data_IF_359656146080
#
_entry.id   IF_359656146080
#
_cell.length_a   1.000
_cell.length_b   1.000
_cell.length_c   1.000
_cell.angle_alpha   90.00
_cell.angle_beta   90.00
_cell.angle_gamma   90.00
#
_symmetry.space_group_name_H-M   'P 1'
#
loop_
_entity.id
_entity.type
_entity.pdbx_description
1 polymer ?
#
# COMPACT_ATOMS: atom_id res chain seq x y z
N UNK A 1 8.99 15.40 -30.31
CA UNK A 1 9.83 14.45 -29.00
C UNK A 1 9.93 15.79 -28.59
N UNK A 2 10.21 14.89 -27.12
CA UNK A 2 10.34 16.16 -25.92
C UNK A 2 11.93 16.33 -25.62
N UNK A 3 12.39 17.37 -25.57
CA UNK A 3 13.96 17.51 -25.08
C UNK A 3 14.59 16.94 -23.72
N UNK A 4 15.47 16.52 -23.67
CA UNK A 4 16.10 16.38 -22.77
C UNK A 4 15.60 16.89 -21.27
N UNK A 5 15.71 17.83 -21.54
CA UNK A 5 15.59 19.50 -20.29
C UNK A 5 14.33 19.09 -19.86
N UNK A 6 13.19 18.93 -21.38
CA UNK A 6 11.77 18.73 -20.65
C UNK A 6 11.41 17.22 -20.11
N UNK A 7 12.57 16.56 -20.20
CA UNK A 7 12.27 15.23 -19.43
C UNK A 7 12.95 15.19 -18.04
N UNK A 8 13.66 15.53 -17.64
CA UNK A 8 14.35 15.90 -16.70
C UNK A 8 13.81 17.00 -15.57
N UNK A 9 13.34 17.97 -16.24
CA UNK A 9 11.87 18.81 -15.77
C UNK A 9 10.79 17.60 -15.14
N UNK A 10 10.44 16.75 -15.96
CA UNK A 10 8.90 15.63 -15.60
C UNK A 10 9.46 15.36 -14.45
N UNK A 11 10.46 13.86 -14.53
CA UNK A 11 11.08 13.54 -13.49
C UNK A 11 11.23 14.33 -12.51
N UNK A 12 12.03 15.64 -12.53
CA UNK A 12 12.31 16.26 -11.25
C UNK A 12 10.54 16.43 -10.53
N UNK A 13 10.11 16.72 -11.12
CA UNK A 13 8.49 17.57 -10.57
C UNK A 13 7.51 16.21 -10.16
N UNK A 14 8.52 15.07 -10.94
CA UNK A 14 7.29 13.54 -10.35
C UNK A 14 8.32 13.76 -8.76
N UNK A 15 9.36 13.65 -8.63
CA UNK A 15 10.00 13.27 -7.55
C UNK A 15 9.47 13.70 -6.44
N UNK A 16 9.65 15.28 -6.65
CA UNK A 16 9.25 16.14 -5.72
C UNK A 16 7.86 16.10 -5.56
N UNK A 17 6.25 15.17 -5.88
CA UNK A 17 5.44 14.77 -5.82
C UNK A 17 5.24 13.54 -4.80
N UNK A 18 6.26 12.97 -4.99
CA UNK A 18 6.14 11.38 -4.26
C UNK A 18 6.68 11.98 -3.01
N UNK A 19 7.94 12.45 -2.89
CA UNK A 19 8.29 13.12 -1.33
C UNK A 19 7.10 13.81 -0.69
N UNK A 20 6.62 14.64 -1.55
CA UNK A 20 5.42 15.49 -0.63
C UNK A 20 4.58 14.28 -0.53
N UNK A 21 3.86 13.28 -0.82
CA UNK A 21 3.00 12.04 -0.74
C UNK A 21 3.22 11.41 0.11
N UNK A 22 4.80 10.93 0.24
CA UNK A 22 5.20 10.02 1.28
C UNK A 22 5.60 10.88 2.92
N UNK A 23 5.79 12.73 2.66
CA UNK A 23 5.26 13.22 3.68
C UNK A 23 4.22 12.78 4.75
N UNK A 24 3.21 13.00 3.75
CA UNK A 24 1.91 12.92 3.79
C UNK A 24 1.30 11.86 4.56
N UNK A 25 1.73 10.58 3.83
CA UNK A 25 1.91 9.33 4.56
C UNK A 25 2.52 9.19 5.87
N UNK A 26 3.53 9.78 5.81
CA UNK A 26 4.20 9.54 7.56
C UNK A 26 3.80 10.78 8.44
N UNK A 27 3.18 11.47 8.29
CA UNK A 27 1.96 12.62 9.14
C UNK A 27 0.89 11.66 9.46
N UNK A 28 0.28 11.44 8.29
CA UNK A 28 -1.10 10.77 9.10
C UNK A 28 -0.89 9.14 9.59
N UNK A 29 0.04 8.97 9.06
CA UNK A 29 0.20 7.83 10.00
C UNK A 29 0.64 7.93 11.60
N UNK A 30 1.37 9.06 11.72
CA UNK A 30 1.47 9.68 13.21
C UNK A 30 0.19 10.14 13.90
N UNK A 31 -0.58 10.84 13.43
CA UNK A 31 -2.15 11.05 13.70
C UNK A 31 -3.29 9.71 14.11
N UNK A 32 -2.77 8.73 13.27
CA UNK A 32 -3.57 7.54 13.66
C UNK A 32 -3.01 6.72 14.77
N UNK A 33 -1.42 6.93 14.96
CA UNK A 33 -1.10 5.91 15.76
C UNK A 33 -1.32 6.94 17.23
N UNK A 34 -1.35 8.50 17.20
CA UNK A 34 -1.86 9.10 18.01
C UNK A 34 -3.60 8.80 18.54
N UNK A 35 -4.60 8.74 18.05
CA UNK A 35 -6.06 8.76 18.06
C UNK A 35 -6.17 7.29 18.44
N UNK A 36 -5.85 6.36 17.94
CA UNK A 36 -5.48 4.58 18.60
C UNK A 36 -4.78 4.56 20.10
N UNK A 37 -3.69 5.38 20.27
CA UNK A 37 -3.30 5.65 21.60
C UNK A 37 -4.53 6.03 22.48
N UNK A 38 -4.90 6.98 22.29
CA UNK A 38 -6.72 7.97 22.67
C UNK A 38 -7.26 6.66 22.96
N UNK A 39 -7.54 6.32 22.40
CA UNK A 39 -8.78 4.98 22.61
C UNK A 39 -8.60 3.79 23.14
N UNK A 40 -7.35 3.17 23.19
CA UNK A 40 -6.58 2.46 24.50
C UNK A 40 -6.69 3.09 25.42
N UNK A 41 -6.90 3.80 25.65
CA UNK A 41 -6.36 4.50 27.32
C UNK A 41 -8.06 4.55 27.59
N UNK A 42 -9.20 4.66 26.86
CA UNK A 42 -10.44 4.64 27.36
C UNK A 42 -10.84 3.15 27.45
N UNK A 43 -11.66 2.82 29.11
CA UNK A 43 -12.67 2.04 29.97
C UNK A 43 -13.20 1.27 28.68
N UNK A 44 -13.22 -0.37 28.36
CA UNK A 44 -13.60 -1.07 26.64
C UNK A 44 -15.08 -0.75 26.93
N UNK A 45 -16.15 -0.78 26.06
CA UNK A 45 -17.34 -1.02 26.46
C UNK A 45 -18.39 0.44 26.67
N UNK A 46 -17.32 1.64 27.22
CA UNK A 46 -18.29 2.69 27.27
C UNK A 46 -18.45 3.01 25.97
N UNK A 47 -19.37 4.27 26.21
CA UNK A 47 -19.78 5.45 24.73
C UNK A 47 -18.66 6.23 24.54
N UNK A 48 -17.91 6.81 25.43
CA UNK A 48 -16.38 6.95 25.17
C UNK A 48 -15.53 6.59 24.31
N UNK A 49 -15.33 5.20 25.06
CA UNK A 49 -14.20 4.33 24.21
C UNK A 49 -14.64 4.13 22.77
N UNK A 50 -16.07 3.98 22.77
CA UNK A 50 -16.72 3.77 20.78
C UNK A 50 -16.13 5.04 20.41
N UNK A 51 -16.53 5.76 20.80
CA UNK A 51 -16.46 7.37 19.83
C UNK A 51 -14.88 7.35 19.62
N UNK A 52 -14.11 7.44 20.87
CA UNK A 52 -12.81 7.23 20.56
C UNK A 52 -11.53 6.34 19.74
N UNK A 53 -12.62 4.95 19.61
CA UNK A 53 -11.73 3.91 18.11
C UNK A 53 -12.68 4.23 16.97
N UNK A 54 -13.81 4.89 16.77
CA UNK A 54 -14.58 5.55 15.83
C UNK A 54 -13.82 6.41 15.06
N UNK A 55 -13.33 7.71 15.96
CA UNK A 55 -12.24 8.43 15.44
C UNK A 55 -10.26 7.49 15.10
N UNK A 56 -9.98 6.75 15.79
CA UNK A 56 -9.02 6.19 15.26
C UNK A 56 -9.39 5.66 13.99
N UNK A 57 -10.23 4.56 14.04
CA UNK A 57 -10.10 4.30 12.22
C UNK A 57 -10.34 4.66 11.06
N UNK A 58 -11.58 5.81 11.55
CA UNK A 58 -11.24 6.89 10.56
C UNK A 58 -9.72 7.58 10.19
N UNK A 59 -9.17 8.20 11.29
CA UNK A 59 -7.11 8.25 11.23
C UNK A 59 -6.96 7.00 10.12
N UNK A 60 -6.97 5.71 10.08
CA UNK A 60 -6.93 4.70 9.69
C UNK A 60 -7.03 4.65 8.02
N UNK A 61 -8.37 5.08 7.99
CA UNK A 61 -8.77 4.79 6.19
C UNK A 61 -7.88 6.40 5.65
N UNK A 62 -7.85 7.53 6.53
CA UNK A 62 -6.71 8.77 5.92
C UNK A 62 -5.32 8.22 5.68
N UNK A 63 -4.71 7.51 6.38
CA UNK A 63 -3.66 7.37 6.40
C UNK A 63 -3.48 5.96 5.31
N UNK A 64 -4.86 5.06 5.15
CA UNK A 64 -3.99 4.37 4.04
C UNK A 64 -4.58 4.97 2.48
N UNK A 65 -5.31 6.06 2.43
CA UNK A 65 -5.59 6.45 1.22
C UNK A 65 -4.99 7.97 0.93
N UNK A 66 -3.73 8.05 2.06
CA UNK A 66 -2.62 8.75 1.53
C UNK A 66 -1.23 7.98 0.76
N UNK A 67 -1.54 6.82 1.53
CA UNK A 67 -0.60 5.62 1.56
C UNK A 67 -0.88 4.98 -0.34
N UNK A 68 -2.48 4.75 -0.79
CA UNK A 68 -2.31 4.96 -2.29
C UNK A 68 -2.15 6.28 -2.87
N UNK A 69 -2.05 7.09 -2.33
CA UNK A 69 -1.54 8.62 -2.92
C UNK A 69 -0.41 8.24 -3.13
N UNK A 70 0.33 8.23 -2.36
CA UNK A 70 2.58 8.02 -2.43
C UNK A 70 2.41 6.67 -3.84
N UNK A 71 1.82 5.74 -3.53
CA UNK A 71 2.58 4.80 -4.75
C UNK A 71 2.13 5.18 -5.74
N UNK A 72 0.53 5.92 -5.96
CA UNK A 72 0.29 6.81 -7.18
C UNK A 72 1.75 7.50 -7.75
N UNK A 73 2.12 8.29 -6.99
CA UNK A 73 2.67 9.49 -7.41
C UNK A 73 4.31 8.69 -7.75
N UNK A 74 4.37 7.52 -6.38
CA UNK A 74 5.73 6.69 -6.94
C UNK A 74 5.85 6.02 -8.45
N UNK A 75 4.50 5.09 -8.99
CA UNK A 75 4.68 4.93 -10.04
C UNK A 75 4.79 6.03 -11.11
N UNK A 76 4.06 6.97 -10.64
CA UNK A 76 4.59 8.25 -12.09
C UNK A 76 5.49 8.75 -11.85
N UNK A 77 6.31 8.64 -11.09
CA UNK A 77 8.16 9.06 -10.91
C UNK A 77 8.28 8.05 -11.82
N UNK A 78 8.45 6.50 -11.75
CA UNK A 78 8.80 5.68 -12.39
C UNK A 78 8.47 5.50 -13.76
N UNK A 79 7.19 6.09 -14.26
CA UNK A 79 6.82 6.42 -15.57
C UNK A 79 7.85 7.05 -16.05
N UNK A 80 7.72 8.53 -15.46
CA UNK A 80 8.99 9.77 -15.92
C UNK A 80 10.03 9.27 -15.97
N UNK A 81 10.73 8.45 -15.40
CA UNK A 81 12.14 8.02 -15.00
C UNK A 81 12.64 6.58 -16.62
N UNK A 82 11.68 6.07 -16.83
CA UNK A 82 11.44 5.57 -17.91
C UNK A 82 11.67 6.33 -19.24
N UNK A 83 11.38 6.97 -19.39
CA UNK A 83 11.15 8.24 -20.04
C UNK A 83 12.21 8.80 -20.66
N UNK A 84 12.75 9.00 -19.45
CA UNK A 84 13.90 9.91 -19.55
C UNK A 84 15.74 8.79 -19.80
N UNK A 85 15.18 7.53 -19.33
CA UNK A 85 16.37 6.34 -19.31
C UNK A 85 16.39 6.17 -21.12
N UNK A 86 15.45 6.01 -21.32
CA UNK A 86 14.87 5.88 -22.97
C UNK A 86 15.58 7.12 -23.88
N UNK A 87 15.56 7.92 -23.33
CA UNK A 87 16.12 9.65 -24.35
C UNK A 87 17.77 9.29 -24.38
N UNK A 88 17.94 8.96 -22.77
CA UNK A 88 19.63 9.26 -22.48
C UNK A 88 20.92 7.96 -22.80
N UNK A 89 19.89 6.72 -22.88
CA UNK A 89 20.58 5.53 -23.13
C UNK A 89 20.30 4.24 -24.26
N UNK A 90 19.02 4.51 -24.83
CA UNK A 90 17.97 3.95 -25.73
C UNK A 90 17.34 3.08 -25.06
N UNK A 91 16.57 2.76 -25.57
CA UNK A 91 15.82 1.76 -25.12
C UNK A 91 16.15 0.21 -24.68
N UNK A 92 17.04 -0.31 -25.27
CA UNK A 92 17.46 -1.75 -24.58
C UNK A 92 18.49 -1.81 -23.96
N UNK A 93 18.74 -0.63 -22.96
CA UNK A 93 19.69 -0.02 -22.01
C UNK A 93 19.27 -0.49 -20.30
N UNK A 94 20.36 -1.24 -20.00
CA UNK A 94 19.72 -2.27 -18.88
C UNK A 94 19.13 -1.09 -17.79
N UNK A 95 19.52 0.57 -17.59
CA UNK A 95 18.51 1.34 -16.98
C UNK A 95 17.25 1.41 -17.13
N UNK A 96 16.77 1.27 -18.91
CA UNK A 96 15.46 0.88 -19.01
C UNK A 96 14.56 -0.34 -18.26
N UNK A 97 15.46 -1.09 -18.55
CA UNK A 97 14.78 -2.19 -18.13
C UNK A 97 14.88 -2.29 -16.92
N UNK A 98 15.69 -1.70 -15.66
CA UNK A 98 15.52 -1.62 -14.27
C UNK A 98 14.23 -0.56 -13.97
N UNK A 99 14.18 0.64 -14.91
CA UNK A 99 13.07 1.37 -14.28
C UNK A 99 11.87 0.90 -14.92
N UNK A 100 11.65 0.18 -16.02
CA UNK A 100 10.55 -0.68 -16.03
C UNK A 100 9.77 -1.28 -14.97
N UNK A 101 11.19 -2.14 -14.17
CA UNK A 101 10.57 -3.69 -13.66
C UNK A 101 10.05 -2.45 -12.26
N UNK A 102 10.99 -1.63 -11.91
CA UNK A 102 10.51 -0.72 -10.61
C UNK A 102 9.16 -0.15 -11.20
N UNK A 103 8.55 0.24 -11.89
CA UNK A 103 7.41 0.98 -12.31
C UNK A 103 6.40 -0.45 -12.19
N UNK A 104 7.22 -1.66 -12.66
CA UNK A 104 6.02 -2.49 -12.43
C UNK A 104 5.80 -3.40 -10.85
N UNK A 105 7.00 -3.08 -10.27
CA UNK A 105 6.62 -3.86 -9.05
C UNK A 105 5.73 -2.58 -7.82
N UNK A 106 5.92 -1.34 -8.64
CA UNK A 106 5.18 -0.09 -7.39
C UNK A 106 3.82 -0.01 -8.03
N UNK A 107 3.67 -0.97 -9.26
CA UNK A 107 2.12 -0.19 -9.76
C UNK A 107 1.33 -1.66 -8.65
N UNK A 108 1.88 -2.89 -8.52
CA UNK A 108 1.56 -3.69 -7.24
C UNK A 108 1.43 -3.68 -6.04
N UNK A 109 2.27 -2.25 -5.66
CA UNK A 109 2.07 -1.88 -4.12
C UNK A 109 0.74 -1.45 -3.91
N UNK A 110 0.03 -1.95 -3.48
CA UNK A 110 -1.47 -1.53 -3.38
C UNK A 110 -1.59 -2.56 -2.12
N UNK A 111 -0.75 -3.01 -0.89
CA UNK A 111 -0.53 -3.59 -0.30
C UNK A 111 -0.43 -2.25 1.06
N UNK A 112 -1.15 -2.86 1.73
CA UNK A 112 -0.76 -2.01 3.76
C UNK A 112 -0.83 -2.97 5.06
N UNK A 113 0.34 -2.86 5.53
CA UNK A 113 0.59 -3.96 6.74
C UNK A 113 -0.84 -3.70 7.21
N UNK A 114 -1.97 -4.58 7.47
CA UNK A 114 -3.15 -4.59 8.47
C UNK A 114 -2.88 -5.46 9.61
N UNK A 115 -2.27 -5.43 10.92
CA UNK A 115 -1.97 -6.02 11.89
C UNK A 115 -0.68 -6.67 11.35
N UNK A 116 -0.71 -7.89 10.82
CA UNK A 116 0.23 -9.02 10.70
C UNK A 116 0.19 -9.54 9.75
N UNK A 117 -0.43 -8.87 8.63
CA UNK A 117 -0.77 -9.64 7.31
C UNK A 117 -0.62 -8.23 6.21
N UNK A 118 -0.23 -8.72 5.30
CA UNK A 118 -0.41 -7.13 4.18
C UNK A 118 -1.91 -7.44 3.32
N UNK A 119 -2.78 -6.15 3.82
CA UNK A 119 -3.92 -6.14 3.09
C UNK A 119 -4.18 -5.39 2.07
N UNK A 120 -4.37 -5.89 0.77
CA UNK A 120 -4.94 -4.69 -0.54
C UNK A 120 -5.62 -4.01 0.05
N UNK A 121 -5.21 -2.56 -0.27
CA UNK A 121 -5.81 -1.35 0.18
C UNK A 121 -7.31 -0.66 0.24
N UNK A 122 -7.53 -1.22 -1.11
CA UNK A 122 -9.26 -1.78 -1.22
C UNK A 122 -10.01 -2.39 0.42
N UNK A 123 -9.46 -3.96 0.55
CA UNK A 123 -9.87 -4.43 1.60
C UNK A 123 -9.58 -3.78 3.31
N UNK A 124 -8.68 -3.46 3.05
CA UNK A 124 -7.92 -2.49 4.71
C UNK A 124 -9.25 -1.51 4.82
N UNK A 125 -9.43 -0.38 3.75
CA UNK A 125 -10.09 0.17 3.90
C UNK A 125 -11.74 -0.07 4.34
N UNK A 126 -12.42 -1.14 3.60
CA UNK A 126 -13.46 -1.73 3.59
C UNK A 126 -13.79 -2.37 5.55
N UNK A 127 -12.62 -2.93 5.54
CA UNK A 127 -12.61 -3.04 6.88
C UNK A 127 -12.24 -1.94 8.19
N UNK A 128 -12.14 -1.27 7.88
CA UNK A 128 -11.47 -0.05 8.87
C UNK A 128 -13.04 0.77 8.61
N UNK A 129 -13.75 1.12 7.72
CA UNK A 129 -15.27 1.75 7.61
C UNK A 129 -16.08 1.18 8.19
N UNK A 130 -16.30 -0.49 8.00
CA UNK A 130 -16.65 -1.51 8.76
C UNK A 130 -16.26 -1.80 10.57
N UNK A 131 -15.35 -1.19 11.20
CA UNK A 131 -14.77 -1.26 12.24
C UNK A 131 -14.98 0.27 12.61
N UNK A 132 -15.34 0.95 11.83
CA UNK A 132 -15.82 2.79 12.24
C UNK A 132 -17.10 2.69 12.53
N UNK A 133 -18.06 2.02 11.87
CA UNK A 133 -19.55 1.87 11.94
C UNK A 133 -20.10 1.29 12.97
N UNK A 134 -19.36 -0.14 12.78
CA UNK A 134 -19.30 -0.68 14.18
C UNK A 134 -19.21 0.03 15.72
N UNK A 135 -18.36 0.87 16.07
CA UNK A 135 -17.96 1.27 17.15
C UNK A 135 -18.84 2.93 16.85
N UNK A 136 -19.09 3.33 16.01
CA UNK A 136 -20.23 4.12 15.65
C UNK A 136 -21.60 3.73 16.22
N UNK A 137 -22.20 2.92 16.15
CA UNK A 137 -23.56 1.78 15.97
C UNK A 137 -23.35 1.54 17.76
N UNK A 138 -22.59 0.92 18.47
CA UNK A 138 -22.56 0.79 19.48
C UNK A 138 -22.53 2.36 20.53
N UNK A 139 -21.79 3.55 20.18
CA UNK A 139 -21.85 4.44 20.75
C UNK A 139 -23.36 4.99 20.62
N UNK A 140 -24.38 4.87 19.60
CA UNK A 140 -25.70 5.04 19.97
C UNK A 140 -26.34 3.99 20.68
N UNK A 141 -25.96 3.24 20.98
CA UNK A 141 -26.42 2.05 21.50
C UNK A 141 -27.12 1.09 20.70
N UNK A 142 -26.94 1.23 19.11
CA UNK A 142 -27.96 0.01 18.41
C UNK A 142 -26.75 -1.31 18.29
N UNK A 143 -26.85 -1.97 19.60
CA UNK A 143 -26.03 -3.06 19.79
C UNK A 143 -25.80 -4.25 18.72
N UNK A 144 -27.54 -4.44 18.49
CA UNK A 144 -27.56 -5.58 17.56
C UNK A 144 -26.96 -5.39 16.26
N UNK A 145 -27.36 -4.45 15.32
CA UNK A 145 -26.93 -3.66 14.54
C UNK A 145 -25.38 -3.82 14.30
N UNK A 146 -24.81 -3.64 15.60
CA UNK A 146 -23.28 -3.14 15.51
C UNK A 146 -22.80 -4.63 15.74
N UNK A 147 -23.61 -6.09 16.22
CA UNK A 147 -23.37 -6.69 16.34
C UNK A 147 -22.96 -8.01 14.81
N UNK A 148 -24.05 -7.70 14.55
CA UNK A 148 -24.12 -8.32 12.94
C UNK A 148 -23.00 -7.77 12.39
N UNK A 149 -22.80 -6.42 12.25
CA UNK A 149 -22.05 -5.99 11.36
C UNK A 149 -20.24 -6.31 11.24
N UNK A 150 -20.53 -6.74 13.11
CA UNK A 150 -19.01 -7.06 13.69
C UNK A 150 -18.70 -8.57 13.24
N UNK A 151 -19.97 -9.35 12.74
CA UNK A 151 -19.73 -10.98 12.70
C UNK A 151 -19.73 -10.61 11.19
N UNK A 152 -20.22 -10.22 10.24
CA UNK A 152 -20.01 -9.87 8.88
C UNK A 152 -18.48 -9.24 8.78
N UNK A 153 -17.78 -8.41 9.28
CA UNK A 153 -16.43 -7.77 9.34
C UNK A 153 -15.36 -9.17 9.45
N UNK A 154 -15.56 -9.69 10.43
CA UNK A 154 -14.65 -10.84 10.73
C UNK A 154 -14.75 -11.81 9.91
N UNK A 155 -16.27 -12.18 8.93
CA UNK A 155 -16.40 -13.32 8.26
C UNK A 155 -15.42 -13.19 7.13
N UNK A 156 -15.31 -11.72 6.59
CA UNK A 156 -14.99 -11.40 5.53
C UNK A 156 -13.43 -11.04 6.01
N UNK A 157 -13.06 -10.89 6.59
CA UNK A 157 -11.36 -10.83 7.51
C UNK A 157 -10.62 -12.24 7.22
N UNK A 158 -11.68 -13.14 7.83
CA UNK A 158 -10.64 -14.40 8.07
C UNK A 158 -11.17 -15.06 6.69
N UNK A 159 -12.03 -14.62 5.68
CA UNK A 159 -12.32 -15.44 4.56
C UNK A 159 -10.69 -15.23 3.87
N UNK A 160 -10.22 -13.65 4.15
CA UNK A 160 -9.06 -13.42 2.98
C UNK A 160 -8.13 -13.76 3.80
N UNK A 161 -7.83 -13.76 5.35
CA UNK A 161 -6.33 -14.02 5.28
C UNK A 161 -6.38 -15.60 5.62
N UNK A 162 -7.26 -16.49 5.51
CA UNK A 162 -7.24 -18.09 4.70
C UNK A 162 -7.34 -18.17 3.40
N UNK A 163 -7.93 -17.57 2.40
CA UNK A 163 -8.08 -17.91 1.25
C UNK A 163 -7.40 -16.99 0.84
N UNK A 164 -6.84 -15.63 0.82
CA UNK A 164 -5.72 -15.37 -0.47
C UNK A 164 -4.59 -15.67 -0.15
N UNK A 165 -3.60 -15.35 -1.15
CA UNK A 165 -2.22 -15.67 -1.41
C UNK A 165 -1.21 -13.99 -0.73
N UNK A 166 -2.13 -13.21 0.17
CA UNK A 166 -1.89 -11.89 0.08
C UNK A 166 -0.34 -11.53 0.50
N UNK A 167 0.43 -12.57 1.82
CA UNK A 167 1.13 -12.49 2.66
C UNK A 167 2.51 -13.17 1.48
N UNK A 168 1.91 -14.09 0.69
CA UNK A 168 3.15 -14.74 -0.30
C UNK A 168 3.42 -13.83 -1.00
N UNK A 169 2.48 -13.17 -1.40
CA UNK A 169 3.06 -12.06 -2.91
C UNK A 169 3.79 -10.83 -2.28
N UNK A 170 3.45 -10.06 -0.65
CA UNK A 170 3.97 -9.38 -0.32
C UNK A 170 5.48 -9.54 0.02
N UNK A 171 5.88 -10.91 0.46
CA UNK A 171 7.57 -11.56 0.64
C UNK A 171 7.94 -11.62 -0.98
N UNK A 172 6.97 -11.54 -1.68
CA UNK A 172 7.79 -11.92 -3.26
C UNK A 172 8.09 -10.43 -3.36
N UNK A 173 7.18 -9.59 -3.56
CA UNK A 173 7.44 -8.51 -4.05
C UNK A 173 8.65 -7.44 -3.24
N UNK A 174 8.47 -7.66 -1.97
CA UNK A 174 9.84 -7.37 -0.87
C UNK A 174 10.96 -8.11 -1.51
N UNK A 175 10.90 -9.38 -1.91
CA UNK A 175 12.10 -10.04 -2.34
C UNK A 175 12.62 -9.50 -3.48
N UNK A 176 11.65 -9.44 -4.68
CA UNK A 176 11.54 -8.73 -5.98
C UNK A 176 12.82 -7.32 -5.51
N UNK A 177 12.01 -6.59 -5.20
CA UNK A 177 12.48 -4.83 -4.62
C UNK A 177 14.03 -5.18 -4.79
N UNK A 178 14.44 -5.85 -3.30
CA UNK A 178 15.78 -6.26 -3.15
C UNK A 178 16.30 -6.55 -4.08
N UNK A 179 16.27 -8.10 -4.89
CA UNK A 179 16.74 -8.41 -5.79
C UNK A 179 17.47 -7.19 -6.85
N UNK A 180 16.11 -6.28 -7.35
CA UNK A 180 16.37 -5.50 -7.90
C UNK A 180 17.52 -4.22 -7.62
N UNK A 181 17.60 -4.12 -6.75
CA UNK A 181 18.77 -2.71 -5.93
C UNK A 181 19.53 -3.51 -5.76
N UNK A 182 20.02 -4.98 -6.02
CA UNK A 182 21.00 -5.76 -6.21
C UNK A 182 21.50 -5.87 -7.74
N UNK A 183 20.81 -5.88 -8.46
CA UNK A 183 20.88 -5.78 -9.66
C UNK A 183 21.09 -4.43 -10.52
N UNK A 184 20.76 -3.35 -9.98
CA UNK A 184 21.66 -2.05 -10.41
C UNK A 184 22.86 -1.84 -9.76
N UNK A 185 23.15 -2.02 -8.48
CA UNK A 185 24.14 -1.85 -7.76
C UNK A 185 25.35 -2.88 -8.37
N UNK A 186 25.43 -4.06 -8.51
CA UNK A 186 26.40 -5.35 -8.63
C UNK A 186 26.28 -5.55 -10.08
N UNK A 187 25.15 -4.97 -11.26
CA UNK A 187 25.30 -5.51 -12.58
C UNK A 187 25.27 -7.41 -12.83
N UNK A 188 24.28 -8.26 -12.00
CA UNK A 188 24.20 -9.16 -11.81
C UNK A 188 22.96 -9.31 -11.79
N UNK A 189 22.10 -10.02 -12.71
CA UNK A 189 20.59 -10.35 -12.70
C UNK A 189 20.25 -11.90 -12.29
N UNK A 190 20.97 -12.44 -11.79
CA UNK A 190 20.71 -13.93 -11.60
C UNK A 190 19.33 -14.02 -10.21
N UNK A 191 19.70 -12.93 -9.43
CA UNK A 191 18.78 -12.93 -8.19
C UNK A 191 17.50 -12.52 -8.37
N UNK A 192 17.49 -10.93 -9.48
CA UNK A 192 16.59 -11.01 -9.68
C UNK A 192 15.36 -11.63 -10.77
N UNK A 193 16.09 -13.08 -11.31
CA UNK A 193 15.77 -13.34 -12.40
C UNK A 193 14.54 -14.65 -11.79
N UNK A 194 15.60 -14.78 -10.66
CA UNK A 194 14.67 -16.46 -9.74
C UNK A 194 13.43 -15.46 -8.62
N UNK A 195 13.87 -13.98 -8.07
CA UNK A 195 12.99 -13.12 -7.57
C UNK A 195 11.62 -13.03 -7.84
N UNK A 196 11.39 -12.52 -9.56
CA UNK A 196 10.84 -11.83 -10.44
C UNK A 196 9.77 -13.15 -10.93
N UNK A 197 10.09 -13.78 -11.23
CA UNK A 197 9.43 -15.41 -11.43
C UNK A 197 8.79 -15.92 -10.46
N UNK A 198 9.34 -15.86 -9.12
CA UNK A 198 8.10 -16.23 -7.92
C UNK A 198 6.98 -14.85 -7.50
N UNK A 199 7.57 -13.60 -7.71
CA UNK A 199 6.95 -12.57 -7.60
C UNK A 199 6.07 -13.00 -9.04
N UNK A 200 5.49 -13.65 -10.22
CA UNK A 200 4.97 -13.51 -11.35
C UNK A 200 3.70 -14.50 -10.80
N UNK A 201 4.22 -15.78 -10.18
CA UNK A 201 3.90 -16.81 -9.60
C UNK A 201 2.44 -16.27 -8.77
N UNK A 202 2.83 -15.68 -7.92
CA UNK A 202 2.07 -14.74 -6.51
C UNK A 202 1.09 -13.74 -7.14
N UNK A 203 1.89 -13.05 -7.78
CA UNK A 203 0.84 -12.10 -8.53
C UNK A 203 -0.25 -12.91 -9.69
N UNK A 204 0.01 -13.73 -10.16
CA UNK A 204 -0.75 -14.62 -10.72
C UNK A 204 -2.00 -14.87 -9.89
N UNK A 205 -1.75 -15.96 -9.08
CA UNK A 205 -3.04 -16.56 -8.11
C UNK A 205 -3.38 -15.12 -7.47
N UNK A 206 -2.82 -14.47 -7.22
CA UNK A 206 -3.39 -13.10 -6.26
C UNK A 206 -4.48 -12.56 -7.25
N UNK A 207 -4.60 -12.57 -8.54
CA UNK A 207 -5.52 -11.94 -9.66
C UNK A 207 -6.65 -13.04 -10.08
N UNK A 208 -6.05 -14.21 -9.85
CA UNK A 208 -7.45 -15.40 -9.68
C UNK A 208 -8.16 -14.83 -8.66
N UNK A 209 -7.69 -14.75 -7.31
CA UNK A 209 -8.50 -14.73 -6.49
C UNK A 209 -9.35 -13.33 -6.26
N UNK A 210 -8.67 -12.21 -6.52
CA UNK A 210 -9.70 -10.65 -6.75
C UNK A 210 -11.11 -11.08 -7.65
#
# INVERSE_FOLDING_TARGET
MNTESELEAKYSDAVKRWEAAKEATVASRVEKDEKEGLANEKPWGTRESYLAWADGWKARIEWVENSEQEYSAEHKMYEAAVNLMIHEHGADSKEVQIAVERRELTSTKVFVWYSLSPYWTTWAKLNDKASMLYNQLNAKGCVAVADELGRRKDEFHDRINTESNGEALCKALNAAVKALDKWEKQNDCTAWDEAKSKYDAELKKWKEFQ
#
